data_IF_455211331944
#
_entry.id   IF_455211331944
#
_cell.length_a   1.000
_cell.length_b   1.000
_cell.length_c   1.000
_cell.angle_alpha   90.00
_cell.angle_beta   90.00
_cell.angle_gamma   90.00
#
_symmetry.space_group_name_H-M   'P 1'
#
loop_
_entity.id
_entity.type
_entity.pdbx_description
1 polymer ?
#
# COMPACT_ATOMS: atom_id res chain seq x y z
N UNK A 1 31.13 -27.56 -13.33
CA UNK A 1 30.38 -28.76 -12.44
C UNK A 1 30.22 -29.63 -12.70
N UNK A 2 29.47 -29.82 -13.71
CA UNK A 2 28.79 -31.20 -14.34
C UNK A 2 29.64 -31.82 -14.66
N UNK A 3 30.68 -31.89 -15.30
CA UNK A 3 31.80 -32.99 -15.68
C UNK A 3 32.33 -33.50 -14.66
N UNK A 4 32.93 -32.61 -13.28
CA UNK A 4 33.30 -32.95 -11.96
C UNK A 4 32.88 -33.56 -11.56
N UNK A 5 31.34 -33.35 -11.05
CA UNK A 5 30.03 -33.94 -10.65
C UNK A 5 30.04 -35.50 -10.86
N UNK A 6 29.69 -35.39 -12.34
CA UNK A 6 29.74 -36.93 -13.14
C UNK A 6 31.16 -38.03 -12.44
N UNK A 7 32.44 -37.34 -12.84
CA UNK A 7 32.93 -37.89 -12.61
C UNK A 7 33.53 -39.04 -10.92
N UNK A 8 33.25 -37.85 -10.29
CA UNK A 8 33.01 -37.90 -8.96
C UNK A 8 32.25 -38.81 -8.29
N UNK A 9 31.21 -38.80 -8.86
CA UNK A 9 30.25 -39.70 -8.22
C UNK A 9 30.19 -41.51 -9.13
N UNK A 10 30.80 -41.06 -10.65
CA UNK A 10 31.11 -42.87 -11.05
C UNK A 10 32.07 -43.16 -10.17
N UNK A 11 33.62 -42.39 -9.99
CA UNK A 11 34.34 -42.79 -8.88
C UNK A 11 33.88 -43.95 -7.97
N UNK A 12 32.73 -42.73 -7.07
CA UNK A 12 32.44 -43.33 -5.96
C UNK A 12 31.43 -44.92 -5.97
N UNK A 13 31.50 -44.78 -7.44
CA UNK A 13 29.91 -46.14 -7.33
C UNK A 13 28.72 -45.92 -7.14
N UNK A 14 28.33 -44.63 -7.49
CA UNK A 14 26.62 -44.39 -7.12
C UNK A 14 26.18 -44.51 -7.74
N UNK A 15 26.32 -44.24 -9.30
CA UNK A 15 25.85 -44.33 -10.31
C UNK A 15 26.73 -44.65 -11.76
N UNK A 16 26.10 -45.22 -12.55
CA UNK A 16 26.69 -45.55 -13.50
C UNK A 16 27.04 -44.22 -14.72
N UNK A 17 27.62 -44.30 -15.91
CA UNK A 17 28.03 -43.65 -17.09
C UNK A 17 26.70 -43.51 -17.82
N UNK A 18 25.91 -44.38 -17.78
CA UNK A 18 24.89 -44.76 -18.93
C UNK A 18 23.36 -43.46 -17.67
N UNK A 19 23.39 -43.63 -16.67
CA UNK A 19 22.11 -43.27 -15.93
C UNK A 19 22.72 -41.83 -15.78
N UNK A 20 23.67 -41.38 -16.21
CA UNK A 20 23.95 -40.09 -15.93
C UNK A 20 22.90 -39.17 -16.94
N UNK A 21 22.73 -39.11 -17.68
CA UNK A 21 21.77 -38.66 -19.13
C UNK A 21 20.27 -38.26 -17.89
N UNK A 22 20.30 -39.69 -17.52
CA UNK A 22 18.69 -39.29 -17.00
C UNK A 22 18.76 -38.54 -15.30
N UNK A 23 19.84 -38.41 -14.87
CA UNK A 23 19.94 -37.52 -13.50
C UNK A 23 20.36 -36.28 -13.68
N UNK A 24 21.42 -36.13 -14.64
CA UNK A 24 21.47 -35.30 -15.25
C UNK A 24 20.14 -33.46 -15.21
N UNK A 25 19.33 -33.33 -15.62
CA UNK A 25 17.97 -32.66 -15.74
C UNK A 25 17.49 -32.32 -14.69
N UNK A 26 18.03 -32.69 -13.09
CA UNK A 26 17.31 -33.30 -11.99
C UNK A 26 17.98 -32.01 -11.22
N UNK A 27 19.53 -32.09 -11.67
CA UNK A 27 20.44 -31.61 -10.66
C UNK A 27 20.55 -29.82 -10.86
N UNK A 28 19.80 -29.03 -9.98
CA UNK A 28 20.10 -27.07 -10.16
C UNK A 28 20.95 -27.21 -8.97
N UNK A 29 22.02 -26.07 -9.94
CA UNK A 29 22.88 -25.16 -9.16
C UNK A 29 22.02 -24.32 -8.73
N UNK A 30 22.22 -24.03 -7.01
CA UNK A 30 21.56 -22.93 -6.64
C UNK A 30 22.86 -22.06 -6.17
N UNK A 31 23.30 -21.08 -6.31
CA UNK A 31 24.40 -20.15 -6.17
C UNK A 31 23.70 -19.51 -4.98
N UNK A 32 25.01 -18.80 -4.18
CA UNK A 32 24.60 -18.09 -3.08
C UNK A 32 24.57 -16.45 -3.70
N UNK A 33 23.20 -15.50 -3.76
CA UNK A 33 23.44 -14.93 -3.95
C UNK A 33 23.76 -13.93 -2.82
N UNK A 34 24.34 -12.78 -2.90
CA UNK A 34 24.69 -11.68 -1.48
C UNK A 34 23.00 -11.50 -0.82
N UNK A 35 23.00 -11.93 0.60
CA UNK A 35 21.92 -11.99 1.28
C UNK A 35 21.47 -10.06 1.47
N UNK A 36 22.51 -9.53 0.95
CA UNK A 36 22.25 -7.67 1.70
C UNK A 36 21.82 -7.32 -0.18
N UNK A 37 22.19 -7.83 -1.17
CA UNK A 37 21.63 -7.13 -2.26
C UNK A 37 20.26 -7.50 -2.34
N UNK A 38 19.80 -8.95 -2.08
CA UNK A 38 18.56 -9.41 -1.90
C UNK A 38 17.37 -8.33 -0.42
N UNK A 39 17.89 -8.23 0.14
CA UNK A 39 17.36 -7.32 1.65
C UNK A 39 17.39 -5.41 1.01
N UNK A 40 18.22 -5.10 0.27
CA UNK A 40 17.80 -3.82 -0.18
C UNK A 40 17.11 -4.30 -1.02
N UNK A 41 17.04 -4.57 -2.16
CA UNK A 41 16.32 -4.48 -3.06
C UNK A 41 14.81 -5.10 -3.36
N UNK A 42 14.40 -6.03 -2.06
CA UNK A 42 12.99 -6.02 -1.14
C UNK A 42 12.73 -4.89 -0.81
N UNK A 43 13.71 -4.03 0.20
CA UNK A 43 13.05 -3.01 1.07
C UNK A 43 12.87 -2.06 0.08
N UNK A 44 13.66 -1.54 -1.14
CA UNK A 44 13.49 -0.40 -2.43
C UNK A 44 12.12 -1.33 -2.83
N UNK A 45 11.76 -1.86 -2.99
CA UNK A 45 10.81 -2.43 -3.72
C UNK A 45 9.38 -2.28 -2.68
N UNK A 46 9.38 -2.57 -1.18
CA UNK A 46 8.74 -2.41 -0.43
C UNK A 46 7.78 -1.00 -0.47
N UNK A 47 9.35 0.06 0.19
CA UNK A 47 9.04 1.32 -0.36
C UNK A 47 8.49 2.48 -1.46
N UNK A 48 8.94 1.20 -3.10
CA UNK A 48 7.61 1.81 -3.83
C UNK A 48 6.47 1.63 -3.78
N UNK A 49 5.82 0.30 -3.42
CA UNK A 49 4.70 -0.11 -3.24
C UNK A 49 3.96 0.79 -2.39
N UNK A 50 4.11 1.03 -1.00
CA UNK A 50 4.36 1.57 -0.29
C UNK A 50 3.86 2.96 -0.56
N UNK A 51 4.54 3.80 -1.32
CA UNK A 51 4.83 5.02 -2.43
C UNK A 51 3.17 5.20 -3.21
N UNK A 52 2.86 4.21 -3.51
CA UNK A 52 1.65 3.91 -4.83
C UNK A 52 0.75 3.47 -4.13
N UNK A 53 0.69 2.93 -2.89
CA UNK A 53 -0.79 2.58 -1.77
C UNK A 53 -1.10 4.24 -1.57
N UNK A 54 -0.36 5.25 -0.75
CA UNK A 54 -0.94 6.48 -0.61
C UNK A 54 -1.25 7.23 -1.70
N UNK A 55 -0.82 6.91 -3.33
CA UNK A 55 -1.57 7.79 -3.83
C UNK A 55 -2.63 6.98 -4.53
N UNK A 56 -3.16 5.89 -4.44
CA UNK A 56 -3.74 5.21 -5.08
C UNK A 56 -5.32 4.69 -3.36
N UNK A 57 -4.91 5.39 -2.46
CA UNK A 57 -5.62 5.56 -1.22
C UNK A 57 -6.46 6.21 -1.19
N UNK A 58 -6.96 7.31 -1.77
CA UNK A 58 -7.91 8.02 -1.86
C UNK A 58 -8.72 8.09 -2.56
N UNK A 59 -8.77 6.95 -3.67
CA UNK A 59 -9.72 6.57 -4.72
C UNK A 59 -10.61 4.83 -4.00
N UNK A 60 -9.25 4.06 -2.90
CA UNK A 60 -9.95 3.08 -2.46
C UNK A 60 -11.67 3.11 -1.78
N UNK A 61 -12.46 2.35 -2.25
CA UNK A 61 -13.50 2.06 -2.53
C UNK A 61 -14.56 3.12 -3.44
N UNK A 62 -14.33 3.92 -3.97
CA UNK A 62 -14.50 4.79 -5.04
C UNK A 62 -14.36 3.87 -6.26
N UNK A 63 -13.21 3.44 -6.57
CA UNK A 63 -12.67 3.22 -8.13
C UNK A 63 -11.68 1.63 -7.98
N UNK A 64 -11.40 1.40 -6.78
CA UNK A 64 -10.71 0.25 -6.47
C UNK A 64 -11.32 -0.76 -5.35
N UNK A 65 -11.30 -1.99 -5.42
CA UNK A 65 -11.67 -2.33 -4.73
C UNK A 65 -10.45 -2.91 -3.48
N UNK A 66 -10.77 -3.25 -1.96
CA UNK A 66 -9.47 -3.60 -1.29
C UNK A 66 -8.97 -4.53 -1.74
N UNK A 67 -8.89 -5.29 -2.37
CA UNK A 67 -8.84 -6.72 -2.83
C UNK A 67 -8.16 -6.84 -4.10
N UNK A 68 -8.17 -5.63 -5.06
CA UNK A 68 -8.02 -5.19 -6.30
C UNK A 68 -6.64 -4.68 -5.73
N UNK A 69 -6.48 -3.59 -4.63
CA UNK A 69 -5.19 -2.90 -3.95
C UNK A 69 -4.18 -4.01 -3.06
N UNK A 70 -4.65 -4.85 -2.67
CA UNK A 70 -3.76 -6.22 -2.23
C UNK A 70 -3.31 -6.70 -2.90
N UNK A 71 -4.11 -6.97 -4.68
CA UNK A 71 -3.16 -8.39 -4.97
C UNK A 71 -2.33 -7.16 -6.04
N UNK A 72 -2.71 -6.24 -6.35
CA UNK A 72 -2.03 -5.37 -7.90
C UNK A 72 -0.95 -4.56 -7.04
N UNK A 73 -1.27 -3.70 -6.35
CA UNK A 73 -0.37 -2.57 -5.30
C UNK A 73 0.57 -2.84 -4.94
N UNK A 74 -0.07 -4.00 -3.71
CA UNK A 74 1.06 -4.88 -3.03
C UNK A 74 1.57 -5.78 -3.05
N UNK A 75 1.14 -6.60 -4.68
CA UNK A 75 1.37 -7.90 -4.68
C UNK A 75 1.15 -9.24 -3.50
N UNK A 76 0.25 -9.35 -3.10
CA UNK A 76 -0.04 -10.16 -2.25
C UNK A 76 -0.23 -11.43 -2.52
N UNK A 77 -0.01 -12.59 -2.25
CA UNK A 77 -0.42 -13.64 -2.68
C UNK A 77 -2.20 -13.92 -1.55
N UNK A 78 -2.57 -14.83 -2.26
CA UNK A 78 -4.25 -15.25 -1.78
C UNK A 78 -3.40 -16.00 0.18
N UNK A 79 -2.88 -16.66 0.02
CA UNK A 79 -2.89 -16.82 1.60
C UNK A 79 -2.51 -16.28 2.29
N UNK A 80 -1.56 -15.12 2.03
CA UNK A 80 -0.61 -14.25 2.82
C UNK A 80 -1.90 -13.02 3.07
N UNK A 81 -3.14 -12.53 2.28
CA UNK A 81 -4.39 -11.82 3.01
C UNK A 81 -5.16 -12.33 3.61
N UNK A 82 -4.96 -13.89 3.53
CA UNK A 82 -6.32 -14.50 4.59
C UNK A 82 -5.18 -14.52 6.20
N UNK A 83 -4.06 -14.22 6.02
CA UNK A 83 -3.22 -14.97 7.08
C UNK A 83 -3.10 -13.36 7.66
N UNK A 84 -3.23 -12.28 7.04
CA UNK A 84 -3.34 -10.81 7.76
C UNK A 84 -4.28 -10.67 7.87
N UNK A 85 -5.70 -10.47 7.31
CA UNK A 85 -6.88 -10.40 7.62
C UNK A 85 -7.33 -11.17 8.91
N UNK A 86 -6.66 -12.58 9.75
CA UNK A 86 -6.82 -13.17 10.83
C UNK A 86 -6.34 -12.59 11.81
N UNK A 87 -4.95 -12.52 11.53
CA UNK A 87 -4.20 -11.28 12.24
C UNK A 87 -4.45 -10.26 12.73
N UNK A 88 -5.00 -9.29 11.51
CA UNK A 88 -6.05 -7.72 11.81
C UNK A 88 -7.62 -8.22 12.92
N UNK A 89 -8.23 -9.39 12.43
CA UNK A 89 -8.86 -9.23 12.95
C UNK A 89 -8.97 -9.96 14.32
N UNK A 90 -7.70 -11.00 14.43
CA UNK A 90 -7.46 -11.16 16.33
C UNK A 90 -6.95 -9.82 16.95
N UNK A 91 -6.20 -8.77 16.40
CA UNK A 91 -5.90 -7.93 17.17
C UNK A 91 -6.23 -6.75 17.31
N UNK A 92 -7.95 -6.40 16.46
CA UNK A 92 -9.35 -5.64 16.68
C UNK A 92 -9.58 -6.64 17.78
N UNK A 93 -10.13 -7.98 17.99
CA UNK A 93 -10.84 -8.31 18.78
C UNK A 93 -9.78 -8.58 20.28
N UNK A 94 -8.73 -8.57 20.02
CA UNK A 94 -7.87 -8.76 21.34
C UNK A 94 -7.59 -7.19 22.13
N UNK A 95 -8.80 -5.90 21.61
CA UNK A 95 -8.28 -4.69 21.68
C UNK A 95 -7.18 -3.72 21.76
N UNK A 96 -5.91 -4.52 20.57
CA UNK A 96 -5.09 -3.75 20.88
C UNK A 96 -4.58 -2.79 19.72
N UNK A 97 -5.86 -2.77 18.99
CA UNK A 97 -5.91 -1.79 17.88
C UNK A 97 -7.12 -1.30 18.26
N UNK A 98 -7.24 0.28 18.30
CA UNK A 98 -8.64 1.11 18.42
C UNK A 98 -10.02 1.00 16.88
N UNK A 99 -10.66 0.38 16.91
CA UNK A 99 -11.28 0.66 15.60
C UNK A 99 -11.12 1.62 14.83
N UNK A 100 -10.83 2.73 15.39
CA UNK A 100 -10.33 4.00 14.36
C UNK A 100 -9.36 3.83 13.39
N UNK A 101 -8.70 2.75 13.79
CA UNK A 101 -7.27 2.12 13.29
C UNK A 101 -7.92 1.16 12.23
N UNK A 102 -9.06 0.27 12.26
CA UNK A 102 -9.51 -0.66 11.14
C UNK A 102 -10.46 -0.12 10.10
N UNK A 103 -10.50 1.29 10.36
CA UNK A 103 -11.21 1.51 9.14
C UNK A 103 -11.34 2.97 8.69
N UNK A 104 -10.53 3.60 7.88
CA UNK A 104 -10.94 4.12 7.67
C UNK A 104 -9.92 4.98 5.91
N UNK A 105 -9.97 3.65 5.01
CA UNK A 105 -9.39 3.76 3.53
C UNK A 105 -10.40 3.60 2.92
N UNK A 106 -11.54 4.53 3.06
CA UNK A 106 -12.76 4.01 2.43
C UNK A 106 -14.32 4.26 2.80
N UNK A 107 -13.98 5.57 3.82
CA UNK A 107 -15.68 6.12 4.24
C UNK A 107 -15.75 7.40 4.05
N UNK A 108 -14.45 8.32 4.10
CA UNK A 108 -14.17 9.35 3.67
C UNK A 108 -13.74 9.58 2.27
N UNK A 109 -14.85 8.93 1.20
CA UNK A 109 -15.10 10.03 -0.02
C UNK A 109 -15.46 11.46 0.44
N UNK A 110 -14.86 12.51 -0.28
CA UNK A 110 -15.56 13.98 -0.05
C UNK A 110 -17.25 14.09 0.09
N UNK A 111 -17.48 14.00 0.95
CA UNK A 111 -19.32 14.67 1.01
C UNK A 111 -19.25 15.66 0.50
N UNK A 112 -19.73 15.52 -0.71
CA UNK A 112 -20.67 16.66 -1.50
C UNK A 112 -21.78 17.01 -0.43
N UNK A 113 -21.25 18.15 0.32
CA UNK A 113 -22.28 18.92 0.74
C UNK A 113 -23.58 19.14 -0.54
N UNK A 114 -23.44 18.11 -0.35
CA UNK A 114 -25.47 18.82 -1.26
C UNK A 114 -25.74 20.67 -0.58
N UNK A 115 -25.92 21.63 -1.52
CA UNK A 115 -25.78 22.97 -1.06
C UNK A 115 -27.53 22.75 -0.63
N UNK A 116 -27.64 23.00 0.43
CA UNK A 116 -28.81 23.24 0.79
C UNK A 116 -30.54 23.13 -0.29
N UNK A 117 -31.32 22.60 0.17
CA UNK A 117 -32.24 23.08 -1.02
C UNK A 117 -32.85 24.08 -1.19
N UNK A 118 -32.60 24.96 -1.93
CA UNK A 118 -32.98 26.61 -2.30
C UNK A 118 -34.05 26.29 -2.23
N UNK A 119 -34.92 27.50 -1.61
CA UNK A 119 -36.64 27.81 -1.50
C UNK A 119 -36.40 28.15 -2.74
N UNK A 120 -38.28 27.97 -3.36
CA UNK A 120 -38.48 28.24 -5.00
C UNK A 120 -38.39 29.83 -5.18
N UNK A 121 -37.27 30.29 -6.01
CA UNK A 121 -37.57 31.99 -6.15
C UNK A 121 -38.62 32.51 -6.62
N UNK A 122 -38.97 33.71 -5.38
CA UNK A 122 -39.76 34.72 -5.74
C UNK A 122 -39.47 36.04 -6.57
N UNK A 123 -39.99 35.92 -7.44
CA UNK A 123 -40.27 36.81 -8.83
C UNK A 123 -39.71 38.07 -8.20
N UNK A 124 -38.90 38.85 -9.72
CA UNK A 124 -37.69 40.20 -9.27
C UNK A 124 -39.03 41.39 -9.54
N UNK A 125 -38.65 41.95 -8.59
CA UNK A 125 -39.05 43.75 -9.16
C UNK A 125 -37.67 44.26 -9.94
N UNK A 126 -38.01 45.18 -11.10
CA UNK A 126 -36.91 45.72 -12.35
C UNK A 126 -36.25 46.74 -11.34
N UNK A 127 -34.65 46.66 -11.74
CA UNK A 127 -34.39 48.10 -11.85
C UNK A 127 -32.57 48.38 -11.61
N UNK A 128 -31.92 48.13 -12.18
CA UNK A 128 -30.78 49.38 -12.36
C UNK A 128 -29.49 49.14 -12.07
N UNK A 129 -28.38 48.98 -12.84
CA UNK A 129 -26.63 49.85 -12.92
C UNK A 129 -26.08 48.71 -11.97
N UNK A 130 -24.88 47.86 -12.87
CA UNK A 130 -23.66 47.61 -12.38
C UNK A 130 -22.94 48.82 -12.17
N UNK A 131 -21.99 48.93 -11.15
CA UNK A 131 -20.72 48.03 -12.04
C UNK A 131 -19.61 47.62 -10.81
N UNK A 132 -18.46 47.04 -11.62
CA UNK A 132 -17.16 47.11 -10.78
C UNK A 132 -16.14 46.10 -9.64
N UNK A 133 -16.24 45.30 -10.49
CA UNK A 133 -14.32 44.24 -9.87
C UNK A 133 -13.88 44.77 -8.55
N UNK A 134 -13.54 43.06 -7.94
CA UNK A 134 -11.79 43.11 -8.18
C UNK A 134 -11.74 41.61 -7.08
N UNK A 135 -10.84 40.82 -7.59
CA UNK A 135 -10.83 39.25 -6.56
C UNK A 135 -10.49 39.06 -5.77
N UNK A 136 -11.01 38.43 -4.87
CA UNK A 136 -10.31 38.31 -3.50
C UNK A 136 -9.14 37.17 -3.43
N UNK A 137 -8.13 37.94 -2.57
CA UNK A 137 -6.65 37.48 -2.71
C UNK A 137 -6.65 36.11 -2.00
N UNK A 138 -5.35 35.83 -2.19
CA UNK A 138 -4.57 34.48 -1.64
C UNK A 138 -3.89 35.13 -0.39
N UNK A 139 -3.74 34.72 0.67
CA UNK A 139 -3.10 35.09 1.78
C UNK A 139 -2.92 33.55 2.53
N UNK A 140 -1.99 32.74 2.20
CA UNK A 140 -2.03 31.54 3.10
C UNK A 140 -0.68 32.44 3.78
N UNK A 141 -0.72 32.11 5.56
CA UNK A 141 0.61 32.68 6.53
C UNK A 141 -0.16 31.41 7.58
N UNK A 142 -0.16 29.83 7.57
CA UNK A 142 0.32 29.58 8.87
C UNK A 142 -0.02 30.06 9.88
N UNK A 143 -0.60 28.81 10.87
CA UNK A 143 -0.84 29.11 11.98
C UNK A 143 -2.00 28.04 12.89
N UNK A 144 -1.86 26.53 12.90
CA UNK A 144 -2.19 25.73 13.94
C UNK A 144 -1.86 24.50 13.78
N UNK A 145 -0.25 24.26 13.55
CA UNK A 145 -0.14 22.58 13.71
C UNK A 145 0.84 23.16 15.02
N UNK A 146 1.12 23.75 16.03
CA UNK A 146 2.08 23.95 17.03
C UNK A 146 1.46 24.10 18.34
N UNK A 147 -0.22 24.01 18.59
CA UNK A 147 -0.42 24.30 20.11
C UNK A 147 -0.76 22.31 20.49
N UNK A 148 -1.14 21.51 19.67
CA UNK A 148 -1.04 20.25 19.99
C UNK A 148 0.45 19.44 20.79
N UNK A 149 1.22 19.72 20.33
CA UNK A 149 2.91 19.40 20.79
C UNK A 149 3.16 20.23 22.30
N UNK A 150 2.65 21.47 22.66
CA UNK A 150 3.02 21.91 24.12
C UNK A 150 2.54 21.59 24.99
N UNK A 151 1.24 20.69 24.90
CA UNK A 151 0.36 20.12 26.23
C UNK A 151 1.10 18.75 26.29
N UNK A 152 2.28 18.15 25.10
CA UNK A 152 2.82 16.78 25.50
C UNK A 152 4.10 16.95 26.56
N UNK A 153 4.64 17.88 26.35
CA UNK A 153 6.04 18.17 26.68
C UNK A 153 5.53 18.89 28.33
N UNK A 154 4.74 19.42 28.96
CA UNK A 154 4.23 20.34 30.28
C UNK A 154 4.09 19.25 31.08
N UNK A 155 3.85 18.29 31.43
CA UNK A 155 3.34 16.74 31.31
C UNK A 155 4.44 15.34 32.34
N UNK A 156 5.63 16.45 32.11
CA UNK A 156 6.54 15.01 32.37
C UNK A 156 7.31 16.22 33.54
#
# INVERSE_FOLDING_TARGET
FDQLLKTQLVLKGIIKIEDWEKFRPEVQYKWAEDSYYRETKNSEMLLGRLGLLREVSEYAGRYFSMDFIKREVLQFTDEEIREMEKQIAAEVKGEKLDQQTTIEFGVHGPQMEEPPPEAPPEAPPEGGEAPAQAPPKQEQINGSFNEYFKDILEKV
#
